data_IF_384829005343
#
_entry.id   IF_384829005343
#
_cell.length_a   1.000
_cell.length_b   1.000
_cell.length_c   1.000
_cell.angle_alpha   90.00
_cell.angle_beta   90.00
_cell.angle_gamma   90.00
#
_symmetry.space_group_name_H-M   'P 1'
#
loop_
_entity.id
_entity.type
_entity.pdbx_description
1 polymer ?
#
# COMPACT_ATOMS: atom_id res chain seq x y z
N UNK A 1 14.08 22.46 -49.68
CA UNK A 1 12.92 22.33 -48.92
C UNK A 1 13.00 20.88 -47.95
N UNK A 2 13.83 19.66 -48.71
CA UNK A 2 14.17 18.01 -48.37
C UNK A 2 14.50 18.38 -46.57
N UNK A 3 15.37 19.21 -46.23
CA UNK A 3 15.99 19.69 -44.76
C UNK A 3 15.88 20.21 -43.96
N UNK A 4 14.36 20.90 -43.77
CA UNK A 4 13.56 21.41 -43.14
C UNK A 4 12.54 20.19 -42.28
N UNK A 5 11.75 19.12 -43.34
CA UNK A 5 11.40 18.48 -42.97
C UNK A 5 11.99 17.08 -42.43
N UNK A 6 13.24 16.70 -42.73
CA UNK A 6 13.91 15.72 -41.84
C UNK A 6 14.44 15.95 -40.34
N UNK A 7 14.47 17.65 -40.07
CA UNK A 7 14.57 18.40 -39.30
C UNK A 7 13.47 18.11 -37.99
N UNK A 8 11.83 18.54 -38.68
CA UNK A 8 10.87 18.37 -38.19
C UNK A 8 10.70 16.94 -37.33
N UNK A 9 10.90 16.11 -38.16
CA UNK A 9 10.51 14.64 -38.25
C UNK A 9 11.72 14.01 -36.68
N UNK A 10 12.88 14.30 -36.80
CA UNK A 10 13.69 14.39 -35.69
C UNK A 10 13.44 14.52 -34.26
N UNK A 11 12.85 16.21 -34.34
CA UNK A 11 12.50 16.82 -33.10
C UNK A 11 10.88 16.38 -32.46
N UNK A 12 10.27 15.53 -33.37
CA UNK A 12 9.00 15.11 -32.97
C UNK A 12 9.36 13.47 -31.93
N UNK A 13 10.50 13.06 -33.06
CA UNK A 13 10.54 11.43 -32.81
C UNK A 13 11.15 11.59 -30.92
N UNK A 14 12.15 12.97 -30.85
CA UNK A 14 12.99 13.17 -29.56
C UNK A 14 11.68 13.52 -28.61
N UNK A 15 10.51 13.79 -28.80
CA UNK A 15 9.49 14.42 -27.92
C UNK A 15 8.27 12.99 -27.31
N UNK A 16 8.29 12.70 -28.63
CA UNK A 16 8.02 10.95 -28.18
C UNK A 16 8.22 9.87 -27.18
N UNK A 17 10.04 9.78 -27.19
CA UNK A 17 10.95 9.08 -26.67
C UNK A 17 10.34 9.60 -25.16
N UNK A 18 10.62 10.90 -24.73
CA UNK A 18 10.45 11.68 -23.43
C UNK A 18 9.22 10.71 -22.91
N UNK A 19 8.40 10.51 -23.13
CA UNK A 19 6.78 10.45 -22.90
C UNK A 19 7.01 9.02 -22.54
N UNK A 20 7.79 8.21 -23.43
CA UNK A 20 7.50 6.53 -22.95
C UNK A 20 8.43 6.23 -22.36
N UNK A 21 8.99 6.69 -21.57
CA UNK A 21 10.02 6.80 -20.57
C UNK A 21 9.70 7.49 -18.73
N UNK A 22 8.41 7.81 -19.05
CA UNK A 22 7.71 8.73 -17.92
C UNK A 22 7.46 7.87 -16.75
N UNK A 23 7.61 7.51 -15.66
CA UNK A 23 6.91 6.98 -14.57
C UNK A 23 6.30 7.57 -14.21
N UNK A 24 4.37 7.03 -14.10
CA UNK A 24 3.00 7.50 -13.49
C UNK A 24 3.12 6.91 -12.54
N UNK A 25 3.54 7.43 -10.48
CA UNK A 25 3.24 6.51 -10.08
C UNK A 25 1.87 6.75 -9.61
N UNK A 26 0.75 6.10 -9.86
CA UNK A 26 -0.81 6.21 -9.08
C UNK A 26 -0.85 5.50 -7.85
N UNK A 27 -0.66 6.28 -6.16
CA UNK A 27 -0.31 4.94 -4.98
C UNK A 27 -2.31 4.64 -4.65
N UNK A 28 -2.59 3.65 -4.04
CA UNK A 28 -3.71 2.99 -3.68
C UNK A 28 -4.77 3.35 -3.16
N UNK A 29 -4.41 4.84 -2.41
CA UNK A 29 -5.03 5.78 -1.95
C UNK A 29 -5.14 6.85 -2.14
N UNK A 30 -5.81 7.94 -1.75
CA UNK A 30 -5.74 9.21 -1.48
C UNK A 30 -4.19 9.82 -0.76
N UNK A 31 -4.09 11.07 -1.21
CA UNK A 31 -2.48 11.55 0.00
C UNK A 31 -2.64 11.85 1.18
N UNK A 32 -2.06 10.88 1.63
CA UNK A 32 -1.76 10.57 2.89
C UNK A 32 0.06 9.99 3.50
N UNK A 33 0.69 10.20 4.65
CA UNK A 33 1.72 9.83 5.70
C UNK A 33 1.93 8.47 4.85
N UNK A 34 1.08 7.31 4.41
CA UNK A 34 1.26 6.33 3.95
C UNK A 34 2.46 6.12 2.98
N UNK A 35 2.38 7.18 1.76
CA UNK A 35 3.28 7.49 0.94
C UNK A 35 4.89 8.46 0.89
N UNK A 36 4.55 8.51 2.06
CA UNK A 36 5.82 9.81 2.42
C UNK A 36 6.73 9.36 1.90
N UNK A 37 7.84 8.66 1.63
CA UNK A 37 8.53 8.11 1.14
C UNK A 37 9.17 8.48 -0.40
N UNK A 38 7.67 8.45 -1.67
CA UNK A 38 7.50 8.97 -2.26
C UNK A 38 7.57 10.36 -2.57
N UNK A 39 6.99 11.20 -1.83
CA UNK A 39 6.79 12.59 -2.06
C UNK A 39 7.96 12.82 -1.13
N UNK A 40 8.75 12.94 -0.62
CA UNK A 40 10.03 13.12 -0.20
C UNK A 40 10.78 12.77 -1.44
N UNK A 41 10.54 11.67 -1.88
CA UNK A 41 11.90 10.90 -3.06
C UNK A 41 11.43 12.12 -4.54
N UNK A 42 9.74 12.78 -4.72
CA UNK A 42 9.59 14.08 -5.61
C UNK A 42 10.30 15.30 -5.18
N UNK A 43 10.30 15.51 -3.91
CA UNK A 43 10.19 17.17 -3.47
C UNK A 43 11.71 17.43 -3.14
N UNK A 44 12.42 16.60 -3.10
CA UNK A 44 13.81 16.48 -2.57
C UNK A 44 14.85 16.45 -3.92
N UNK A 45 13.87 16.19 -4.98
CA UNK A 45 14.96 15.70 -6.21
C UNK A 45 15.36 14.87 -6.37
N UNK A 46 14.86 13.64 -4.89
CA UNK A 46 15.72 12.35 -5.83
C UNK A 46 15.48 11.50 -6.94
N UNK A 47 14.90 11.48 -7.26
CA UNK A 47 13.75 10.96 -8.89
C UNK A 47 14.62 11.53 -9.88
N UNK A 48 14.80 12.65 -10.04
CA UNK A 48 15.40 13.91 -10.96
C UNK A 48 17.20 13.68 -10.49
N UNK A 49 17.40 13.20 -9.94
CA UNK A 49 19.04 13.02 -9.61
C UNK A 49 19.26 11.55 -10.10
N UNK A 50 18.44 10.59 -9.76
CA UNK A 50 18.22 9.18 -10.39
C UNK A 50 18.01 9.58 -12.14
N UNK A 51 17.70 10.24 -12.36
CA UNK A 51 17.71 10.64 -14.33
C UNK A 51 16.47 9.91 -14.25
N UNK A 52 15.19 10.19 -13.48
CA UNK A 52 13.90 9.78 -13.80
C UNK A 52 12.97 10.55 -13.91
N UNK A 53 11.96 10.83 -15.12
CA UNK A 53 11.29 11.59 -14.82
C UNK A 53 9.48 10.71 -14.19
N UNK A 54 9.43 11.26 -12.96
CA UNK A 54 8.26 10.47 -11.94
C UNK A 54 6.89 11.62 -11.78
N UNK A 55 5.63 11.38 -12.41
CA UNK A 55 4.60 12.33 -11.97
C UNK A 55 4.11 11.03 -10.60
N UNK A 56 3.08 11.80 -9.83
CA UNK A 56 2.75 10.81 -8.56
C UNK A 56 1.05 11.45 -8.89
N UNK A 57 -0.16 10.59 -9.39
CA UNK A 57 -1.22 10.81 -9.27
C UNK A 57 -2.22 10.18 -8.73
N UNK A 58 -3.02 11.15 -7.79
CA UNK A 58 -3.55 10.24 -6.32
C UNK A 58 -4.96 9.23 -6.72
N UNK A 59 -5.56 8.31 -6.77
CA UNK A 59 -6.50 7.59 -6.93
C UNK A 59 -7.61 9.11 -6.06
N UNK A 60 -8.75 8.14 -7.03
CA UNK A 60 -10.17 8.94 -6.75
C UNK A 60 -11.09 7.76 -5.98
N UNK A 61 -12.62 7.70 -5.40
CA UNK A 61 -13.31 6.65 -5.01
C UNK A 61 -13.76 5.90 -6.40
N UNK A 62 -13.36 6.65 -7.37
CA UNK A 62 -14.24 5.80 -8.95
C UNK A 62 -13.55 5.58 -9.59
N UNK A 63 -12.02 5.92 -9.48
CA UNK A 63 -10.68 5.68 -10.22
C UNK A 63 -9.47 4.89 -9.42
N UNK A 64 -9.83 3.30 -9.03
CA UNK A 64 -8.53 3.12 -8.51
C UNK A 64 -7.63 2.63 -8.85
N UNK A 65 -6.02 2.33 -8.32
CA UNK A 65 -4.54 2.44 -9.14
C UNK A 65 -4.57 1.56 -10.04
N UNK A 66 -4.83 -0.18 -9.54
CA UNK A 66 -5.01 -0.67 -10.07
C UNK A 66 -5.80 -1.09 -11.71
N UNK A 67 -7.12 -0.36 -11.88
CA UNK A 67 -7.93 -0.04 -12.98
C UNK A 67 -6.86 1.22 -13.80
N UNK A 68 -6.28 2.00 -13.53
CA UNK A 68 -5.39 2.95 -13.75
C UNK A 68 -4.51 2.19 -14.72
N UNK A 69 -3.66 1.41 -14.18
CA UNK A 69 -2.70 0.50 -14.87
C UNK A 69 -3.24 -0.22 -15.54
N UNK A 70 -4.19 -1.05 -15.88
CA UNK A 70 -4.73 -1.73 -16.36
C UNK A 70 -5.13 -0.79 -17.89
N UNK A 71 -5.92 0.12 -17.47
CA UNK A 71 -6.27 0.93 -18.61
C UNK A 71 -4.73 1.71 -19.14
N UNK A 72 -3.61 1.50 -18.95
CA UNK A 72 -2.98 2.11 -19.18
C UNK A 72 -2.02 3.48 -19.01
N UNK A 73 -2.91 4.41 -17.92
CA UNK A 73 -3.19 5.77 -17.59
C UNK A 73 -1.76 5.91 -16.40
N UNK A 74 -1.25 4.56 -15.83
CA UNK A 74 -0.10 4.82 -15.09
C UNK A 74 0.56 3.14 -15.29
N UNK A 75 2.22 3.35 -15.15
CA UNK A 75 2.62 2.26 -15.25
C UNK A 75 3.63 1.95 -13.70
N UNK A 76 3.22 2.44 -12.68
CA UNK A 76 3.85 1.72 -11.03
C UNK A 76 1.88 2.53 -9.98
N UNK A 77 2.47 1.22 -9.64
CA UNK A 77 1.32 1.50 -8.54
C UNK A 77 1.55 1.10 -7.03
N UNK A 78 1.08 1.50 -5.69
CA UNK A 78 1.12 0.65 -4.90
C UNK A 78 -0.10 -0.65 -4.17
N UNK A 79 0.23 -1.34 -3.81
CA UNK A 79 -0.63 -2.23 -3.94
C UNK A 79 -0.13 -3.30 -2.44
N UNK A 80 -1.32 -4.09 -1.93
CA UNK A 80 -0.84 -4.77 -0.46
C UNK A 80 -0.45 -6.32 -1.24
N UNK A 81 0.42 -6.77 -0.78
CA UNK A 81 1.13 -8.54 -1.49
C UNK A 81 0.13 -9.44 -1.72
N UNK A 82 -0.54 -9.13 -0.81
CA UNK A 82 -2.11 -9.96 -0.83
C UNK A 82 -2.78 -9.93 -2.30
N UNK A 83 -2.83 -8.62 -1.95
CA UNK A 83 -3.93 -8.49 -3.90
C UNK A 83 -2.92 -8.28 -5.02
N UNK A 84 -1.58 -7.77 -4.85
CA UNK A 84 -1.13 -8.05 -6.04
C UNK A 84 -0.37 -9.71 -6.48
N UNK A 85 -0.13 -10.64 -5.17
CA UNK A 85 -0.24 -12.30 -5.56
C UNK A 85 -1.87 -13.05 -6.41
N UNK A 86 -2.67 -12.07 -6.01
CA UNK A 86 -4.01 -12.87 -6.48
C UNK A 86 -4.26 -12.38 -8.14
N UNK A 87 -3.89 -10.98 -8.28
CA UNK A 87 -3.88 -10.33 -9.83
C UNK A 87 -2.90 -10.94 -10.51
N UNK A 88 -1.59 -11.14 -10.15
CA UNK A 88 -0.66 -12.54 -11.17
C UNK A 88 -1.18 -13.58 -11.30
N UNK A 89 -1.77 -14.04 -10.34
CA UNK A 89 -2.35 -15.37 -10.54
C UNK A 89 -3.31 -15.31 -12.19
N UNK A 90 -4.17 -14.18 -11.86
CA UNK A 90 -5.18 -13.95 -12.91
C UNK A 90 -4.48 -13.63 -13.75
N UNK A 91 -3.14 -13.19 -14.35
CA UNK A 91 -2.08 -12.78 -15.39
C UNK A 91 -2.23 -11.50 -15.73
N UNK A 92 -2.28 -10.68 -14.16
CA UNK A 92 -1.62 -9.10 -14.37
C UNK A 92 -0.18 -9.40 -14.16
N UNK A 93 0.41 -8.45 -15.07
CA UNK A 93 1.76 -8.62 -14.95
C UNK A 93 2.85 -7.99 -14.62
N UNK A 94 2.76 -8.17 -13.27
CA UNK A 94 3.33 -6.74 -12.08
C UNK A 94 4.97 -7.51 -11.86
N UNK A 95 5.47 -5.97 -11.41
CA UNK A 95 6.86 -6.79 -11.01
C UNK A 95 6.95 -6.13 -9.64
N UNK A 96 7.53 -6.41 -8.90
CA UNK A 96 7.52 -5.46 -6.77
C UNK A 96 8.97 -4.93 -7.27
N UNK A 97 9.43 -3.60 -7.63
CA UNK A 97 10.51 -3.01 -7.25
C UNK A 97 11.03 -2.60 -5.82
N UNK A 98 9.93 -2.79 -4.77
CA UNK A 98 10.10 -2.16 -3.21
C UNK A 98 9.24 -2.58 -2.30
N UNK A 99 9.39 -3.04 -1.40
CA UNK A 99 8.41 -3.52 -0.43
C UNK A 99 8.65 -3.45 0.95
N UNK A 100 7.57 -2.04 0.54
CA UNK A 100 7.58 -0.81 1.88
C UNK A 100 7.36 -1.53 3.42
N UNK A 101 6.40 -2.24 3.05
CA UNK A 101 5.77 -2.92 4.72
C UNK A 101 5.91 -4.33 4.50
N UNK A 102 6.92 -4.29 5.99
CA UNK A 102 7.59 -5.89 6.38
C UNK A 102 6.27 -6.66 7.53
N UNK A 103 5.44 -5.93 7.69
CA UNK A 103 4.69 -6.54 8.55
C UNK A 103 3.24 -6.13 8.26
N UNK A 104 2.44 -6.64 9.11
CA UNK A 104 1.21 -6.65 8.81
C UNK A 104 0.73 -5.27 9.80
N UNK A 105 -0.34 -4.46 9.47
CA UNK A 105 -1.09 -3.08 10.26
C UNK A 105 -2.77 -3.63 10.43
N UNK A 106 -2.81 -4.74 9.84
CA UNK A 106 -4.64 -4.93 10.13
C UNK A 106 -4.57 -5.14 11.46
N UNK A 107 -5.76 -4.92 12.43
CA UNK A 107 -6.22 -4.76 13.56
C UNK A 107 -7.66 -5.65 13.88
N UNK A 108 -8.24 -5.51 14.44
CA UNK A 108 -9.37 -5.59 14.68
C UNK A 108 -9.87 -4.44 16.50
N UNK A 109 -10.45 -3.87 16.07
CA UNK A 109 -10.77 -2.91 17.73
C UNK A 109 -12.03 -3.66 18.61
N UNK A 110 -11.87 -4.41 19.28
CA UNK A 110 -13.34 -4.40 20.37
C UNK A 110 -13.59 -3.46 20.91
N UNK A 111 -15.29 -3.23 20.67
CA UNK A 111 -16.19 -2.58 21.20
C UNK A 111 -16.73 -3.27 22.59
N UNK A 112 -17.11 -4.81 22.56
CA UNK A 112 -17.60 -5.35 23.47
C UNK A 112 -16.31 -5.84 24.61
N UNK A 113 -16.42 -5.65 25.75
CA UNK A 113 -15.21 -6.14 26.56
C UNK A 113 -15.38 -7.40 27.11
N UNK A 114 -16.69 -8.00 26.39
CA UNK A 114 -16.63 -9.69 26.48
C UNK A 114 -15.93 -10.46 25.42
N UNK A 115 -15.13 -9.74 23.97
CA UNK A 115 -14.46 -10.42 23.25
C UNK A 115 -13.09 -10.07 23.86
N UNK A 116 -12.37 -11.54 24.36
CA UNK A 116 -10.82 -11.39 24.71
C UNK A 116 -10.01 -11.76 23.62
N UNK A 117 -10.79 -12.69 22.70
CA UNK A 117 -9.77 -13.21 21.54
C UNK A 117 -10.49 -13.07 19.85
N UNK A 118 -9.52 -13.64 19.36
CA UNK A 118 -10.58 -13.69 17.94
C UNK A 118 -11.78 -15.13 17.86
N UNK A 119 -11.45 -16.02 18.54
CA UNK A 119 -12.76 -16.69 18.44
C UNK A 119 -13.95 -15.92 19.40
N UNK A 120 -14.11 -15.70 20.14
CA UNK A 120 -14.96 -14.34 20.70
C UNK A 120 -15.66 -13.44 19.64
N UNK A 121 -15.26 -13.36 18.53
CA UNK A 121 -15.80 -12.80 17.32
C UNK A 121 -16.81 -13.16 17.00
N UNK A 122 -17.60 -14.74 16.80
CA UNK A 122 -18.08 -15.75 16.61
C UNK A 122 -19.52 -15.35 16.67
N UNK A 123 -19.94 -15.22 15.43
CA UNK A 123 -21.01 -14.37 15.48
C UNK A 123 -21.38 -13.31 15.79
N UNK A 124 -20.71 -12.63 15.74
CA UNK A 124 -20.38 -11.34 16.25
C UNK A 124 -21.26 -10.16 15.05
N UNK A 125 -21.38 -8.82 14.67
CA UNK A 125 -21.23 -7.70 14.18
C UNK A 125 -19.65 -7.08 13.98
N UNK A 126 -19.51 -7.50 12.69
CA UNK A 126 -18.08 -6.46 12.93
C UNK A 126 -17.75 -5.75 11.32
N UNK A 127 -17.36 -4.58 11.66
CA UNK A 127 -17.17 -3.41 10.52
C UNK A 127 -16.15 -3.68 9.60
N UNK A 128 -16.19 -4.18 8.27
CA UNK A 128 -15.24 -4.11 7.05
C UNK A 128 -15.27 -3.06 5.68
N UNK A 129 -13.69 -3.13 5.76
CA UNK A 129 -14.26 -2.28 4.50
C UNK A 129 -14.67 -2.78 2.91
N UNK A 130 -15.34 -1.97 2.33
CA UNK A 130 -16.00 -2.45 1.32
C UNK A 130 -15.02 -3.03 0.08
N UNK A 131 -14.05 -2.79 -0.10
CA UNK A 131 -12.92 -2.49 -0.40
C UNK A 131 -11.56 -3.92 -0.62
N UNK A 132 -10.98 -4.09 -1.51
CA UNK A 132 -10.15 -5.49 -1.44
C UNK A 132 -9.12 -4.97 0.09
N UNK A 133 -9.13 -4.25 1.05
CA UNK A 133 -8.22 -4.43 2.16
C UNK A 133 -9.04 -5.26 2.85
N UNK A 134 -10.38 -6.33 2.87
CA UNK A 134 -11.00 -7.15 3.20
C UNK A 134 -10.86 -8.28 3.39
N UNK A 135 -9.65 -8.89 2.23
CA UNK A 135 -9.50 -10.06 1.58
C UNK A 135 -8.97 -10.59 3.11
N UNK A 136 -8.20 -10.41 3.67
CA UNK A 136 -7.23 -10.82 4.59
C UNK A 136 -7.94 -11.49 5.81
N UNK A 137 -8.92 -10.56 6.24
CA UNK A 137 -10.50 -10.98 7.00
C UNK A 137 -10.86 -11.82 6.85
N UNK A 138 -11.42 -12.17 6.05
CA UNK A 138 -11.84 -12.68 5.31
C UNK A 138 -11.71 -14.27 4.90
N UNK A 139 -10.26 -14.96 5.00
CA UNK A 139 -9.43 -15.44 5.33
C UNK A 139 -9.21 -16.30 6.72
N UNK A 140 -9.36 -15.32 7.61
CA UNK A 140 -9.18 -15.63 8.85
C UNK A 140 -10.26 -16.04 9.53
N UNK A 141 -11.27 -15.14 8.81
CA UNK A 141 -13.23 -15.95 9.54
C UNK A 141 -13.40 -17.42 8.86
N UNK A 142 -12.73 -17.65 7.76
CA UNK A 142 -12.50 -19.20 7.46
C UNK A 142 -11.86 -19.95 8.71
N UNK A 143 -10.31 -19.47 8.58
CA UNK A 143 -9.87 -20.13 9.36
C UNK A 143 -10.14 -20.69 11.20
N UNK A 144 -10.99 -19.77 11.16
CA UNK A 144 -11.31 -19.72 13.14
C UNK A 144 -12.78 -20.41 12.96
N UNK A 145 -13.32 -20.31 11.99
CA UNK A 145 -14.76 -20.90 11.75
C UNK A 145 -15.82 -19.68 12.38
N UNK A 146 -15.71 -18.62 12.35
CA UNK A 146 -16.25 -17.56 13.04
C UNK A 146 -17.80 -17.32 13.12
N UNK A 147 -17.92 -17.11 11.50
CA UNK A 147 -19.56 -17.09 11.12
C UNK A 147 -19.80 -15.32 11.46
N UNK A 148 -18.73 -14.79 10.98
CA UNK A 148 -19.10 -13.21 11.32
C UNK A 148 -20.23 -12.25 10.73
N UNK A 149 -20.61 -11.76 10.92
CA UNK A 149 -21.86 -10.88 9.83
C UNK A 149 -21.46 -9.25 10.13
N UNK A 150 -20.63 -9.53 8.66
CA UNK A 150 -19.79 -8.66 8.41
C UNK A 150 -20.40 -7.35 7.81
N UNK A 151 -20.03 -6.19 8.21
CA UNK A 151 -20.91 -4.96 8.33
C UNK A 151 -19.73 -4.28 6.97
N UNK A 152 -20.22 -3.76 5.71
CA UNK A 152 -19.53 -3.03 5.13
C UNK A 152 -19.38 -1.71 5.56
N UNK A 153 -18.17 -1.01 5.44
CA UNK A 153 -18.22 0.57 5.65
C UNK A 153 -17.44 1.34 4.05
N UNK A 154 -16.97 2.26 4.23
CA UNK A 154 -16.02 2.79 3.20
C UNK A 154 -14.84 3.46 3.67
N UNK A 155 -15.43 4.52 4.68
CA UNK A 155 -13.87 5.75 5.14
C UNK A 155 -14.33 6.18 6.42
N UNK A 156 -15.21 5.83 7.21
CA UNK A 156 -15.96 6.04 8.02
C UNK A 156 -15.87 5.17 9.24
N UNK A 157 -15.70 5.36 10.54
CA UNK A 157 -15.81 4.56 11.83
C UNK A 157 -17.23 4.88 12.66
N UNK A 158 -17.83 5.23 11.85
CA UNK A 158 -18.99 5.95 12.68
C UNK A 158 -20.46 4.67 13.08
N UNK A 159 -20.48 3.30 12.36
CA UNK A 159 -20.58 2.58 12.70
C UNK A 159 -20.54 1.91 14.16
N UNK A 160 -18.67 1.87 14.23
CA UNK A 160 -18.24 1.57 15.83
C UNK A 160 -18.81 2.38 16.82
N UNK A 161 -18.46 3.57 16.76
CA UNK A 161 -19.17 5.07 17.62
C UNK A 161 -20.26 4.78 17.74
N UNK A 162 -21.25 4.53 16.91
CA UNK A 162 -22.73 4.61 17.17
C UNK A 162 -23.37 3.40 18.09
N UNK A 163 -22.25 2.25 17.79
CA UNK A 163 -22.46 0.77 18.85
C UNK A 163 -23.61 -0.04 17.99
N UNK A 164 -23.47 0.48 16.48
CA UNK A 164 -24.44 -0.49 15.64
C UNK A 164 -23.38 -1.94 15.33
N UNK A 165 -22.12 -1.89 15.75
CA UNK A 165 -21.07 -3.15 15.66
C UNK A 165 -20.43 -3.45 16.73
N UNK A 166 -20.04 -4.95 16.88
CA UNK A 166 -19.16 -5.31 18.12
C UNK A 166 -17.78 -4.93 18.45
N UNK A 167 -17.48 -4.85 17.31
CA UNK A 167 -15.70 -4.93 16.60
C UNK A 167 -15.80 -4.34 15.02
N UNK A 168 -14.62 -3.97 15.00
CA UNK A 168 -14.02 -3.05 13.57
C UNK A 168 -12.59 -3.51 13.17
N UNK A 169 -12.84 -4.02 11.99
CA UNK A 169 -11.50 -4.14 11.24
C UNK A 169 -10.39 -2.49 11.22
N UNK A 170 -9.62 -2.48 11.37
CA UNK A 170 -8.57 -0.88 11.40
C UNK A 170 -7.59 -1.75 10.47
N UNK A 171 -6.95 -0.29 9.98
CA UNK A 171 -5.21 -0.16 9.76
C UNK A 171 -4.77 0.57 11.55
N UNK A 172 -3.60 0.03 11.51
CA UNK A 172 -2.99 0.35 12.85
C UNK A 172 -2.47 2.05 12.75
N UNK A 173 -2.06 2.66 11.22
CA UNK A 173 -1.85 3.45 10.81
C UNK A 173 -3.06 4.90 10.86
N UNK A 174 -4.17 4.12 10.41
CA UNK A 174 -5.36 5.15 10.28
C UNK A 174 -6.66 5.55 11.03
N UNK A 175 -7.54 4.10 11.22
CA UNK A 175 -8.79 3.73 11.65
C UNK A 175 -8.16 3.60 13.33
N UNK A 176 -7.29 2.70 13.46
CA UNK A 176 -6.91 3.33 14.94
C UNK A 176 -6.67 3.94 15.57
N UNK A 177 -6.20 4.95 15.04
CA UNK A 177 -6.18 6.36 15.53
C UNK A 177 -7.17 7.33 15.38
N UNK A 178 -8.31 7.02 15.10
CA UNK A 178 -9.75 7.96 14.76
C UNK A 178 -10.29 7.53 16.04
N UNK A 179 -10.47 6.08 15.90
CA UNK A 179 -10.91 5.57 17.18
C UNK A 179 -10.46 5.66 18.41
N UNK A 180 -9.44 5.97 18.64
CA UNK A 180 -8.43 6.62 20.02
C UNK A 180 -8.69 7.96 20.10
N UNK A 181 -8.50 8.81 18.93
CA UNK A 181 -9.05 10.16 19.06
C UNK A 181 -10.78 10.50 19.46
N UNK A 182 -11.55 9.34 19.50
CA UNK A 182 -12.58 9.39 19.26
C UNK A 182 -13.30 8.88 20.73
N UNK A 183 -12.30 8.69 21.83
CA UNK A 183 -12.19 8.23 23.21
C UNK A 183 -12.42 6.50 23.37
N UNK A 184 -12.00 5.78 22.56
CA UNK A 184 -11.91 4.29 22.20
C UNK A 184 -10.09 4.11 22.56
N UNK A 185 -9.80 4.77 23.04
CA UNK A 185 -8.11 4.72 23.43
C UNK A 185 -8.11 3.34 24.55
N UNK A 186 -9.15 3.03 25.27
CA UNK A 186 -8.90 1.60 26.23
C UNK A 186 -9.51 0.32 25.61
N UNK A 187 -9.91 0.75 24.39
CA UNK A 187 -10.61 -0.74 23.77
C UNK A 187 -9.34 -1.31 23.43
N UNK A 188 -9.68 -2.87 23.75
CA UNK A 188 -8.99 -4.26 23.45
C UNK A 188 -8.93 -3.87 21.94
N UNK A 189 -7.42 -3.82 21.20
CA UNK A 189 -7.21 -3.85 19.67
C UNK A 189 -6.33 -5.92 19.88
N UNK A 190 -7.09 -6.20 18.78
CA UNK A 190 -6.23 -7.67 18.24
C UNK A 190 -5.24 -7.26 17.34
N UNK A 191 -4.48 -7.59 16.90
CA UNK A 191 -3.43 -7.71 15.85
C UNK A 191 -3.22 -8.67 15.11
N UNK A 192 -3.27 -8.70 13.75
CA UNK A 192 -3.62 -9.87 13.33
C UNK A 192 -2.39 -10.58 13.13
N UNK A 193 -1.15 -9.93 13.27
CA UNK A 193 0.12 -9.90 12.89
C UNK A 193 0.54 -11.33 14.69
N UNK A 194 0.13 -10.65 15.13
CA UNK A 194 -0.05 -11.31 16.60
C UNK A 194 -0.21 -13.03 17.05
N UNK A 195 -1.17 -13.07 16.00
CA UNK A 195 -2.07 -14.47 15.93
C UNK A 195 -1.56 -14.87 14.34
N UNK A 196 -0.35 -14.97 14.01
CA UNK A 196 0.33 -15.67 13.06
C UNK A 196 -0.36 -15.12 11.59
N UNK A 197 -0.49 -14.07 11.26
CA UNK A 197 -0.78 -13.30 10.31
C UNK A 197 -0.16 -12.03 9.99
N UNK A 198 1.12 -12.02 10.01
CA UNK A 198 2.11 -11.35 10.04
C UNK A 198 2.68 -10.67 8.54
N UNK A 199 2.32 -10.69 7.68
CA UNK A 199 2.25 -10.81 6.21
C UNK A 199 2.99 -9.49 5.78
N UNK A 200 4.21 -9.25 5.00
CA UNK A 200 3.94 -8.00 4.18
C UNK A 200 2.85 -7.43 3.43
N UNK A 201 3.08 -6.27 3.73
CA UNK A 201 1.49 -5.42 3.28
C UNK A 201 2.12 -4.47 1.79
N UNK A 202 1.87 -3.44 1.89
CA UNK A 202 2.37 -2.46 0.84
C UNK A 202 3.89 -2.55 0.28
N UNK A 203 3.62 -2.82 -1.34
CA UNK A 203 4.82 -2.72 -2.32
C UNK A 203 4.74 -1.64 -2.97
N UNK A 204 5.85 -1.37 -4.05
CA UNK A 204 5.55 -0.69 -4.95
C UNK A 204 5.91 -1.59 -6.38
N UNK A 205 4.96 -1.43 -7.42
CA UNK A 205 4.83 -2.06 -8.43
C UNK A 205 4.66 -2.07 -9.46
N UNK A 206 5.44 -2.14 -10.53
CA UNK A 206 5.42 -1.63 -12.18
C UNK A 206 4.92 -2.64 -12.50
N UNK A 207 4.43 -1.95 -14.07
CA UNK A 207 4.04 -3.17 -14.64
C UNK A 207 5.22 -3.72 -15.58
N UNK A 208 5.65 -5.11 -16.28
CA UNK A 208 6.41 -6.19 -16.61
C UNK A 208 6.74 -4.90 -18.11
N UNK A 209 6.16 -4.81 -18.76
CA UNK A 209 5.73 -4.25 -19.94
C UNK A 209 6.95 -2.76 -19.85
N UNK A 210 7.07 -2.09 -18.75
CA UNK A 210 8.13 -0.98 -18.26
C UNK A 210 9.01 -1.43 -17.88
N UNK A 211 8.85 -2.65 -16.86
CA UNK A 211 10.55 -3.02 -16.51
C UNK A 211 11.21 -3.71 -17.39
N UNK A 212 10.87 -4.61 -18.20
CA UNK A 212 12.07 -5.13 -19.33
C UNK A 212 12.22 -4.20 -20.14
N UNK A 213 11.06 -3.15 -21.02
CA UNK A 213 11.81 -1.87 -21.39
C UNK A 213 12.57 -0.84 -21.50
N UNK A 214 12.66 -0.97 -19.80
CA UNK A 214 13.51 0.22 -19.19
C UNK A 214 13.68 -0.06 -18.01
N UNK A 215 14.48 -1.70 -17.90
CA UNK A 215 14.78 -1.73 -16.89
C UNK A 215 16.51 -1.31 -15.40
N UNK A 216 16.99 -0.44 -16.73
CA UNK A 216 18.03 0.90 -15.57
C UNK A 216 17.12 1.62 -14.83
N UNK A 217 16.13 2.12 -15.61
CA UNK A 217 15.01 3.47 -15.29
C UNK A 217 14.56 2.91 -13.96
N UNK A 218 13.58 1.27 -14.00
CA UNK A 218 12.74 0.76 -12.80
C UNK A 218 13.62 0.89 -11.96
N UNK A 219 14.67 0.40 -11.82
CA UNK A 219 15.92 0.00 -10.65
C UNK A 219 16.55 1.22 -10.30
N UNK A 220 16.44 2.60 -10.68
CA UNK A 220 17.18 3.81 -10.44
C UNK A 220 15.40 4.24 -10.01
N UNK A 221 14.31 4.26 -10.48
CA UNK A 221 12.98 4.69 -9.69
C UNK A 221 12.76 3.86 -8.05
N UNK A 222 13.13 2.99 -7.90
CA UNK A 222 13.38 1.94 -6.67
C UNK A 222 14.21 2.28 -5.64
N UNK A 223 15.49 2.80 -6.70
CA UNK A 223 16.31 2.92 -5.69
C UNK A 223 16.00 4.78 -4.80
N UNK A 224 15.44 5.33 -6.09
CA UNK A 224 15.55 6.62 -5.43
C UNK A 224 14.62 6.74 -4.49
N UNK A 225 13.25 6.00 -4.57
CA UNK A 225 12.09 5.51 -3.56
C UNK A 225 12.46 5.47 -2.20
N UNK A 226 13.33 4.26 -2.03
CA UNK A 226 14.20 4.03 -1.16
C UNK A 226 14.70 4.84 -0.75
N UNK A 227 15.77 5.86 -1.09
CA UNK A 227 15.92 6.77 -0.55
C UNK A 227 14.99 7.72 -0.06
N UNK A 228 14.34 8.36 -0.62
CA UNK A 228 12.66 9.06 0.09
C UNK A 228 12.50 8.18 1.34
N UNK A 229 11.93 6.99 1.24
CA UNK A 229 12.10 6.23 2.60
C UNK A 229 12.93 6.28 4.18
N UNK A 230 14.17 5.94 3.35
CA UNK A 230 15.14 5.94 4.47
C UNK A 230 15.53 7.66 5.42
N UNK A 231 15.44 8.38 3.59
CA UNK A 231 15.30 9.69 4.51
C UNK A 231 14.42 10.34 5.30
N UNK A 232 12.53 9.88 5.29
CA UNK A 232 11.74 9.91 6.29
C UNK A 232 11.57 9.63 7.41
N UNK A 233 12.67 7.97 7.71
CA UNK A 233 13.18 7.55 8.73
C UNK A 233 13.90 8.75 9.73
N UNK A 234 15.36 9.25 9.04
CA UNK A 234 15.89 9.61 9.71
C UNK A 234 15.31 11.50 9.80
N UNK A 235 14.11 12.19 9.25
CA UNK A 235 13.52 13.44 9.32
C UNK A 235 12.54 13.36 9.32
N UNK A 236 11.39 12.65 10.55
CA UNK A 236 10.15 12.31 10.17
C UNK A 236 9.17 13.50 10.36
N UNK A 237 9.42 14.47 11.32
CA UNK A 237 9.15 15.90 11.10
C UNK A 237 8.85 16.63 9.65
N UNK A 238 10.09 16.57 9.35
CA UNK A 238 10.36 17.20 7.63
C UNK A 238 9.19 16.57 6.48
N UNK A 239 9.52 15.23 6.99
CA UNK A 239 8.97 13.93 6.02
C UNK A 239 7.51 14.51 6.05
N UNK A 240 6.49 14.99 7.66
CA UNK A 240 5.55 15.25 7.72
C UNK A 240 5.36 16.45 6.85
N UNK A 241 6.21 17.31 7.03
CA UNK A 241 6.01 18.92 6.27
C UNK A 241 5.65 18.57 5.00
N UNK A 242 6.30 17.65 4.10
CA UNK A 242 6.07 17.82 2.98
C UNK A 242 5.07 16.83 2.38
N UNK A 243 4.44 15.79 2.86
CA UNK A 243 2.99 15.25 3.52
C UNK A 243 2.39 16.16 3.33
N UNK A 244 1.95 17.29 4.30
CA UNK A 244 1.32 18.08 4.74
C UNK A 244 0.89 19.11 3.25
N UNK A 245 1.97 19.27 2.94
CA UNK A 245 2.00 20.35 1.23
C UNK A 245 1.28 19.66 0.39
N UNK A 246 1.61 18.12 0.51
CA UNK A 246 1.02 17.34 -1.05
C UNK A 246 0.08 16.95 -0.66
N UNK A 247 -0.72 17.08 0.44
CA UNK A 247 -2.17 16.76 0.88
C UNK A 247 -2.92 18.28 0.85
N UNK A 248 -2.51 19.41 1.15
CA UNK A 248 -2.73 20.27 0.85
C UNK A 248 -2.58 20.76 -0.69
N UNK A 249 -1.92 20.59 -1.63
CA UNK A 249 -2.16 20.56 -3.21
C UNK A 249 -3.13 19.58 -3.59
N UNK A 250 -3.49 18.75 -2.91
CA UNK A 250 -4.73 17.68 -3.42
C UNK A 250 -5.78 17.86 -3.13
N UNK A 251 -5.99 19.25 -2.14
CA UNK A 251 -7.15 19.96 -1.30
C UNK A 251 -8.20 18.66 -0.75
N UNK A 252 -7.35 17.64 0.37
CA UNK A 252 -7.64 16.74 0.45
C UNK A 252 -7.35 17.13 2.58
N UNK A 253 -8.84 17.00 2.96
CA UNK A 253 -8.74 17.19 4.16
C UNK A 253 -8.37 16.50 5.12
N UNK A 254 -7.36 17.13 6.07
CA UNK A 254 -6.48 16.16 7.04
C UNK A 254 -6.16 17.13 8.63
N UNK A 255 -6.03 15.77 9.60
CA UNK A 255 -5.51 16.57 10.75
C UNK A 255 -3.88 16.52 10.88
N UNK A 256 -3.05 17.09 10.78
CA UNK A 256 -1.56 16.87 10.93
C UNK A 256 -1.30 15.81 11.97
N UNK A 257 -1.85 16.00 13.20
CA UNK A 257 -1.83 14.83 14.72
C UNK A 257 -1.76 13.10 13.32
N UNK A 258 -3.14 13.16 12.94
CA UNK A 258 -3.51 11.92 12.61
C UNK A 258 -2.12 11.49 11.65
N UNK A 259 -1.79 12.78 10.48
CA UNK A 259 -0.84 12.11 9.43
C UNK A 259 0.60 11.94 10.42
N UNK A 260 0.91 12.39 11.67
CA UNK A 260 1.78 12.22 12.36
C UNK A 260 1.87 10.99 12.95
N UNK A 261 0.65 10.32 12.87
CA UNK A 261 0.75 9.20 14.25
C UNK A 261 0.80 8.15 13.03
N UNK A 262 0.33 8.09 11.32
CA UNK A 262 -0.18 7.83 10.19
C UNK A 262 2.06 7.53 9.93
N UNK A 263 2.24 8.86 9.76
CA UNK A 263 3.91 8.13 9.63
C UNK A 263 4.42 7.40 10.34
N UNK A 264 4.36 8.02 11.45
CA UNK A 264 5.06 6.67 12.77
C UNK A 264 4.69 5.36 12.62
N UNK A 265 3.61 5.22 12.65
CA UNK A 265 2.88 3.38 12.19
C UNK A 265 3.47 3.10 10.81
N UNK A 266 3.59 3.77 10.01
CA UNK A 266 3.99 3.09 8.67
C UNK A 266 5.52 3.27 8.67
N UNK A 267 6.68 3.84 8.62
CA UNK A 267 7.70 3.41 9.75
C UNK A 267 8.01 2.38 9.95
N UNK A 268 7.53 2.60 11.17
CA UNK A 268 7.79 0.87 12.16
C UNK A 268 7.01 0.02 10.92
N UNK A 269 6.29 -0.05 10.34
CA UNK A 269 5.96 -1.13 9.54
C UNK A 269 7.10 -1.86 8.56
N UNK A 270 7.95 -0.69 8.58
CA UNK A 270 9.25 -1.00 7.25
C UNK A 270 10.29 -1.92 8.11
N UNK A 271 10.40 -2.09 9.23
CA UNK A 271 11.18 -2.70 10.20
C UNK A 271 10.42 -4.02 10.89
N UNK A 272 11.08 -5.19 10.31
CA UNK A 272 10.89 -6.27 10.40
C UNK A 272 10.76 -6.81 11.98
N UNK A 273 10.01 -7.70 11.87
CA UNK A 273 9.75 -8.20 13.73
C UNK A 273 10.76 -8.96 13.81
N UNK A 274 11.49 -7.95 15.40
CA UNK A 274 12.89 -8.52 15.89
C UNK A 274 14.17 -7.69 15.38
N UNK A 275 14.02 -6.75 14.50
CA UNK A 275 15.48 -5.86 13.51
C UNK A 275 14.89 -4.60 14.12
N UNK A 276 15.87 -3.75 13.85
CA UNK A 276 15.52 -2.72 14.44
C UNK A 276 15.97 -1.27 12.89
N UNK A 277 16.27 -1.89 11.96
CA UNK A 277 16.46 -1.28 10.72
C UNK A 277 15.65 -1.39 9.46
N UNK A 278 15.11 -0.39 8.82
CA UNK A 278 14.00 -0.25 7.70
C UNK A 278 14.40 -1.48 6.41
N UNK A 279 13.66 -2.40 6.35
CA UNK A 279 14.43 -3.06 4.82
C UNK A 279 13.20 -2.68 4.23
N UNK A 280 13.54 -3.09 2.47
CA UNK A 280 12.88 -2.86 1.35
C UNK A 280 12.25 -3.68 0.64
N UNK A 281 13.04 -5.53 0.70
CA UNK A 281 13.02 -6.59 0.23
C UNK A 281 12.12 -7.29 0.56
N UNK A 282 11.71 -7.68 -0.75
CA UNK A 282 10.68 -9.21 -0.40
C UNK A 282 11.19 -10.47 0.53
N UNK A 283 10.44 -10.85 1.67
CA UNK A 283 10.78 -11.77 2.31
C UNK A 283 10.25 -12.89 2.10
N UNK A 284 11.15 -14.11 1.39
CA UNK A 284 10.66 -14.71 0.75
C UNK A 284 9.41 -15.85 1.88
N UNK A 285 10.35 -16.22 2.62
CA UNK A 285 9.88 -16.56 3.65
C UNK A 285 8.37 -16.44 4.11
N UNK A 286 8.41 -15.12 4.30
CA UNK A 286 6.60 -14.51 4.23
C UNK A 286 5.84 -14.86 2.82
N UNK A 287 6.32 -14.43 2.37
CA UNK A 287 5.79 -14.53 0.80
C UNK A 287 5.54 -16.21 0.24
N UNK A 288 6.13 -17.07 0.72
CA UNK A 288 5.63 -18.59 1.12
C UNK A 288 5.03 -18.88 1.87
N UNK A 289 4.42 -18.68 2.44
CA UNK A 289 3.57 -18.59 3.97
C UNK A 289 2.13 -17.60 3.23
N UNK A 290 2.67 -16.36 3.03
CA UNK A 290 1.40 -16.00 2.26
C UNK A 290 0.78 -16.81 0.89
N UNK A 291 1.48 -17.23 0.17
CA UNK A 291 1.24 -18.34 -1.21
C UNK A 291 0.55 -19.63 -0.40
N UNK A 292 1.03 -20.25 0.35
CA UNK A 292 0.19 -21.29 1.00
C UNK A 292 -1.60 -21.10 1.99
N UNK A 293 -1.04 -20.00 2.28
CA UNK A 293 -2.74 -19.49 2.97
C UNK A 293 -3.83 -19.06 1.87
N UNK A 294 -3.03 -18.37 0.25
CA UNK A 294 -3.56 -18.01 -0.47
C UNK A 294 -4.36 -19.59 -1.29
N UNK A 295 -3.40 -20.14 -1.89
CA UNK A 295 -3.59 -21.52 -2.07
C UNK A 295 -4.70 -22.07 -1.03
N UNK A 296 -4.66 -22.22 0.42
CA UNK A 296 -5.54 -23.53 1.20
C UNK A 296 -6.62 -22.62 0.32
N UNK A 297 -7.05 -21.45 0.59
CA UNK A 297 -8.51 -20.77 0.84
C UNK A 297 -9.14 -20.72 -0.89
N UNK A 298 -8.39 -20.99 -2.12
CA UNK A 298 -8.52 -20.72 -3.43
C UNK A 298 -8.71 -19.43 -3.66
N UNK A 299 -7.95 -19.01 -3.25
CA UNK A 299 -7.57 -16.93 -3.85
C UNK A 299 -6.53 -17.08 -5.35
N UNK A 300 -5.68 -18.10 -5.36
CA UNK A 300 -4.99 -18.20 -5.83
C UNK A 300 -5.04 -20.00 -6.29
N UNK A 301 -4.57 -20.17 -7.79
CA UNK A 301 -4.71 -21.43 -8.12
C UNK A 301 -3.41 -21.87 -8.42
N UNK A 302 -2.24 -21.29 -8.60
CA UNK A 302 -0.60 -21.62 -9.08
C UNK A 302 -0.14 -20.81 -7.41
N UNK A 303 1.02 -22.02 -7.37
CA UNK A 303 2.26 -21.68 -6.84
C UNK A 303 2.92 -20.23 -7.22
N UNK A 304 3.44 -19.33 -6.05
CA UNK A 304 3.97 -18.19 -6.53
C UNK A 304 4.82 -17.60 -5.85
N UNK A 305 6.02 -17.67 -6.33
CA UNK A 305 7.33 -17.00 -5.51
C UNK A 305 7.69 -15.95 -5.71
N UNK A 306 8.64 -16.09 -4.50
CA UNK A 306 9.30 -13.94 -4.58
C UNK A 306 10.11 -13.84 -5.85
N UNK A 307 10.65 -15.30 -6.50
CA UNK A 307 11.47 -14.57 -7.83
C UNK A 307 10.61 -14.32 -9.23
N UNK A 308 9.15 -14.61 -8.60
CA UNK A 308 8.41 -14.51 -9.83
C UNK A 308 7.38 -13.22 -9.93
N UNK A 309 7.76 -12.67 -8.19
CA UNK A 309 7.07 -11.53 -8.35
C UNK A 309 8.05 -10.32 -8.51
N UNK A 310 9.33 -10.20 -8.03
CA UNK A 310 10.72 -9.46 -8.13
C UNK A 310 10.88 -8.95 -9.12
N UNK A 311 11.39 -7.70 -9.32
CA UNK A 311 12.57 -7.60 -10.46
C UNK A 311 13.58 -8.10 -10.12
N UNK A 312 14.62 -8.61 -11.53
CA UNK A 312 15.76 -9.06 -11.59
C UNK A 312 17.04 -7.68 -11.11
#
# INVERSE_FOLDING_TARGET
>A
MKSRLSFIILLMSLSISGYAQQIVLTPQWTAQSQFAGYYVAQELGFYKEAGVDVIIEHTSASDKALNRMLNKKCNAITMLLFDAMCQIDHGVELVNILQTAQRSGHVIVVRDDQIKDIEDLRGKKVGIWRSNFNQLCLLIEKDYNLNIEWITFIQNINLYISGAIDATMAMIYNELYQLRASGYENKKVIYLADIGYDYPEDGLYITREYYEKYPEKAVAFAQASRRGWQWAHEHPEEALDIVMKVIEREDIPASRRHQEWMLREVLKQQIPTGESEPRFELNHEKVKALCELLLKHGRINNEINADQIKGR
#
